data_IF_887238163146
#
_entry.id   IF_887238163146
#
_cell.length_a   1.000
_cell.length_b   1.000
_cell.length_c   1.000
_cell.angle_alpha   90.00
_cell.angle_beta   90.00
_cell.angle_gamma   90.00
#
_symmetry.space_group_name_H-M   'P 1'
#
loop_
_entity.id
_entity.type
_entity.pdbx_description
1 polymer ?
#
# COMPACT_ATOMS: atom_id res chain seq x y z
N UNK A 1 28.44 16.85 9.22
CA UNK A 1 27.12 16.40 8.18
C UNK A 1 25.81 16.92 8.65
N UNK A 2 25.55 17.72 7.38
CA UNK A 2 24.08 18.61 7.67
C UNK A 2 22.90 17.64 7.90
N UNK A 3 22.37 18.31 9.04
CA UNK A 3 21.11 17.94 9.30
C UNK A 3 19.80 18.16 8.64
N UNK A 4 19.59 17.72 7.50
CA UNK A 4 17.94 18.11 7.16
C UNK A 4 16.99 17.83 7.33
N UNK A 5 17.05 17.73 8.73
CA UNK A 5 16.33 17.12 9.81
C UNK A 5 14.65 17.40 9.79
N UNK A 6 14.45 18.68 9.33
CA UNK A 6 12.85 19.25 10.32
C UNK A 6 11.99 18.73 9.97
N UNK A 7 11.26 17.79 8.44
CA UNK A 7 10.42 17.43 7.96
C UNK A 7 10.62 15.82 8.35
N UNK A 8 12.02 15.20 7.80
CA UNK A 8 11.86 13.60 7.78
C UNK A 8 11.29 13.20 9.26
N UNK A 9 11.84 13.71 9.97
CA UNK A 9 11.59 13.03 11.58
C UNK A 9 10.11 13.33 12.09
N UNK A 10 9.34 13.40 11.25
CA UNK A 10 7.50 13.30 11.05
C UNK A 10 7.26 12.30 10.39
N UNK A 11 8.06 11.70 10.10
CA UNK A 11 8.13 9.93 9.36
C UNK A 11 8.29 9.22 10.07
N UNK A 12 9.41 9.06 10.95
CA UNK A 12 10.05 8.37 11.98
C UNK A 12 8.94 7.77 13.12
N UNK A 13 9.22 5.98 13.01
CA UNK A 13 8.16 5.56 13.39
C UNK A 13 8.69 5.93 14.90
N UNK A 14 7.86 5.80 15.95
CA UNK A 14 8.15 6.13 17.42
C UNK A 14 8.99 4.90 17.98
N UNK A 15 8.33 3.58 17.83
CA UNK A 15 8.89 2.41 18.21
C UNK A 15 10.08 1.40 17.29
N UNK A 16 10.26 0.75 17.78
CA UNK A 16 11.28 -0.39 16.94
C UNK A 16 11.45 -1.20 16.04
N UNK A 17 11.88 -1.72 15.34
CA UNK A 17 11.59 -2.69 14.56
C UNK A 17 10.80 -4.11 15.14
N UNK A 18 10.14 -4.37 14.83
CA UNK A 18 9.20 -5.56 15.40
C UNK A 18 8.87 -6.67 14.24
N UNK A 19 9.04 -7.80 13.97
CA UNK A 19 8.48 -8.67 13.18
C UNK A 19 6.90 -9.27 13.80
N UNK A 20 6.90 -8.80 14.88
CA UNK A 20 5.58 -9.70 15.75
C UNK A 20 4.82 -8.45 15.35
N UNK A 21 5.22 -7.22 15.44
CA UNK A 21 3.85 -6.06 15.29
C UNK A 21 3.17 -5.98 13.90
N UNK A 22 4.05 -6.36 12.49
CA UNK A 22 3.44 -6.51 11.49
C UNK A 22 2.73 -7.49 11.12
N UNK A 23 2.58 -8.40 11.99
CA UNK A 23 1.29 -9.48 12.29
C UNK A 23 1.81 -10.59 10.80
N UNK A 24 1.11 -11.63 10.88
CA UNK A 24 1.41 -12.55 9.78
C UNK A 24 1.20 -12.03 8.80
N UNK A 25 2.02 -12.60 7.25
CA UNK A 25 1.82 -12.44 6.11
C UNK A 25 0.54 -12.80 5.35
N UNK A 26 0.32 -11.51 4.24
CA UNK A 26 -1.07 -11.88 3.87
C UNK A 26 -1.37 -13.35 2.75
N UNK A 27 -2.02 -13.59 3.22
CA UNK A 27 -2.56 -15.05 2.82
C UNK A 27 -3.82 -14.71 1.17
N UNK A 28 -2.70 -14.62 0.08
CA UNK A 28 -3.41 -14.05 -1.06
C UNK A 28 -4.35 -15.14 -1.24
N UNK A 29 -5.17 -16.10 -1.13
CA UNK A 29 -6.46 -16.67 -1.20
C UNK A 29 -7.46 -16.11 -0.50
N UNK A 30 -6.93 -15.31 0.28
CA UNK A 30 -8.14 -14.79 1.19
C UNK A 30 -8.80 -13.50 0.00
N UNK A 31 -9.92 -13.47 -0.55
CA UNK A 31 -10.03 -11.73 -1.00
C UNK A 31 -10.16 -10.50 -0.23
N UNK A 32 -9.89 -10.48 0.81
CA UNK A 32 -9.37 -9.57 2.09
C UNK A 32 -8.19 -9.21 1.94
N UNK A 33 -6.30 -9.89 1.18
CA UNK A 33 -5.42 -9.96 1.35
C UNK A 33 -5.59 -9.04 -0.17
N UNK A 34 -6.60 -8.79 -0.89
CA UNK A 34 -6.56 -7.98 -2.23
C UNK A 34 -7.46 -6.29 -1.74
N UNK A 35 -6.99 -5.27 -2.41
CA UNK A 35 -7.36 -3.71 -2.47
C UNK A 35 -7.95 -4.07 -3.42
N UNK A 36 -7.69 -4.42 -5.14
CA UNK A 36 -8.41 -4.29 -5.83
C UNK A 36 -8.65 -6.00 -6.55
N UNK A 37 -9.90 -6.87 -6.42
CA UNK A 37 -9.91 -7.96 -7.34
C UNK A 37 -11.03 -7.86 -8.23
N UNK A 38 -10.66 -8.57 -9.07
CA UNK A 38 -11.82 -8.49 -10.71
C UNK A 38 -12.98 -8.79 -9.66
N UNK A 39 -13.55 -9.55 -9.09
CA UNK A 39 -14.64 -10.41 -8.55
C UNK A 39 -15.24 -9.72 -7.62
N UNK A 40 -14.77 -8.57 -6.93
CA UNK A 40 -14.99 -7.86 -5.83
C UNK A 40 -15.25 -5.96 -6.19
N UNK A 41 -16.23 -5.36 -5.16
CA UNK A 41 -16.11 -3.95 -5.52
C UNK A 41 -14.83 -3.58 -4.68
N UNK A 42 -14.36 -2.74 -5.46
CA UNK A 42 -13.08 -1.66 -5.22
C UNK A 42 -13.35 0.04 -5.55
N UNK A 43 -12.18 0.73 -4.92
CA UNK A 43 -12.16 1.85 -5.12
C UNK A 43 -11.42 2.14 -6.36
N UNK A 44 -11.00 1.43 -7.41
CA UNK A 44 -10.83 1.69 -8.30
C UNK A 44 -11.97 1.23 -9.76
N UNK A 45 -12.63 1.01 -9.14
CA UNK A 45 -14.14 1.11 -10.23
C UNK A 45 -14.49 2.54 -10.02
N UNK A 46 -13.79 3.36 -9.60
CA UNK A 46 -15.00 4.98 -9.41
C UNK A 46 -14.31 5.79 -10.52
N UNK A 47 -15.10 6.17 -11.70
CA UNK A 47 -14.89 7.17 -12.39
C UNK A 47 -15.34 8.09 -12.51
N UNK A 48 -14.74 9.10 -13.43
CA UNK A 48 -15.05 10.16 -13.98
C UNK A 48 -16.16 10.12 -14.50
N UNK A 49 -17.18 11.35 -14.18
CA UNK A 49 -18.44 10.83 -15.18
C UNK A 49 -17.93 11.51 -16.83
N UNK A 50 -19.12 11.01 -17.52
CA UNK A 50 -18.91 11.35 -18.68
C UNK A 50 -18.19 10.13 -19.60
N UNK A 51 -17.53 9.22 -18.90
CA UNK A 51 -17.06 8.20 -19.71
C UNK A 51 -18.02 7.33 -20.01
N UNK A 52 -17.31 6.85 -21.15
CA UNK A 52 -17.96 5.37 -21.81
C UNK A 52 -18.64 4.13 -20.54
N UNK A 53 -19.78 3.42 -20.98
CA UNK A 53 -19.88 2.28 -20.27
C UNK A 53 -18.31 1.51 -19.96
N UNK A 54 -18.39 1.24 -18.65
CA UNK A 54 -17.38 -0.08 -18.80
C UNK A 54 -17.28 -1.19 -19.53
N UNK A 55 -16.13 -1.71 -20.26
CA UNK A 55 -16.10 -2.69 -21.09
C UNK A 55 -15.97 -4.13 -19.94
N UNK A 56 -16.72 -5.00 -19.73
CA UNK A 56 -16.55 -6.02 -18.49
C UNK A 56 -15.40 -7.29 -19.26
N UNK A 57 -14.59 -7.42 -18.88
CA UNK A 57 -13.80 -8.91 -19.35
C UNK A 57 -12.57 -8.38 -20.46
N UNK A 58 -12.05 -7.91 -20.26
CA UNK A 58 -11.07 -7.69 -21.04
C UNK A 58 -9.90 -8.98 -21.13
N UNK A 59 -8.97 -8.63 -22.67
CA UNK A 59 -8.13 -9.82 -22.68
C UNK A 59 -6.91 -9.70 -21.70
N UNK A 60 -6.84 -8.75 -20.89
CA UNK A 60 -5.56 -8.67 -20.48
C UNK A 60 -5.54 -9.12 -18.52
N UNK A 61 -5.17 -9.19 -18.51
CA UNK A 61 -4.80 -9.63 -16.60
C UNK A 61 -3.63 -8.38 -16.23
N UNK A 62 -4.03 -7.61 -14.83
CA UNK A 62 -3.57 -6.03 -14.76
C UNK A 62 -3.11 -6.50 -13.55
N UNK A 63 -2.01 -6.64 -13.12
CA UNK A 63 -1.56 -6.56 -11.50
C UNK A 63 -0.57 -5.17 -11.17
N UNK A 64 -1.53 -4.06 -10.27
CA UNK A 64 -0.91 -2.91 -9.84
C UNK A 64 -0.44 -3.00 -8.49
N UNK A 65 0.65 -2.71 -8.40
CA UNK A 65 1.31 -2.58 -7.61
C UNK A 65 1.83 -1.44 -6.58
N UNK A 66 0.36 -0.90 -5.66
CA UNK A 66 0.09 0.38 -4.94
C UNK A 66 1.74 1.05 -4.23
N UNK A 67 2.16 2.41 -4.18
CA UNK A 67 2.98 3.00 -3.46
C UNK A 67 3.12 2.51 -2.13
N UNK A 68 3.83 2.80 -2.01
CA UNK A 68 3.87 3.20 0.16
C UNK A 68 2.88 4.13 0.16
N UNK A 69 2.23 4.17 1.35
CA UNK A 69 0.95 4.74 1.93
C UNK A 69 1.04 4.96 3.44
N UNK A 70 2.29 3.97 3.90
CA UNK A 70 2.39 3.96 5.21
C UNK A 70 3.51 4.89 5.85
N UNK A 71 2.93 5.99 6.63
CA UNK A 71 3.70 7.02 7.00
C UNK A 71 3.83 7.56 8.18
N UNK A 72 3.01 6.69 9.29
CA UNK A 72 2.80 7.83 10.53
C UNK A 72 3.72 7.47 11.47
N UNK A 73 4.20 8.73 11.90
CA UNK A 73 4.82 8.56 13.04
C UNK A 73 4.56 7.92 14.67
N UNK A 74 3.76 7.53 14.96
CA UNK A 74 2.83 7.19 16.11
C UNK A 74 2.68 5.26 15.67
N UNK A 75 3.73 5.01 14.36
CA UNK A 75 3.59 3.52 14.30
C UNK A 75 4.95 2.51 14.15
N UNK A 76 4.77 1.72 13.54
CA UNK A 76 6.20 0.59 13.96
C UNK A 76 6.44 1.02 12.48
N UNK A 77 7.63 0.25 12.58
CA UNK A 77 8.26 0.27 11.24
C UNK A 77 7.93 -0.42 9.77
N UNK A 78 7.04 -1.40 10.25
CA UNK A 78 6.19 -1.90 9.20
C UNK A 78 4.54 -1.70 9.79
N UNK A 79 4.01 -1.49 8.86
CA UNK A 79 2.40 -1.30 9.08
C UNK A 79 2.28 -2.66 9.19
N UNK A 80 0.79 -2.74 10.45
CA UNK A 80 0.00 -4.07 10.90
C UNK A 80 -0.99 -4.38 9.81
N UNK A 81 -0.72 -5.42 9.22
CA UNK A 81 -1.39 -5.65 7.68
C UNK A 81 -3.00 -5.40 7.70
N UNK A 82 -3.49 -5.63 9.25
CA UNK A 82 -4.94 -5.42 9.45
C UNK A 82 -5.41 -4.04 9.85
N UNK A 83 -4.51 -3.00 9.75
CA UNK A 83 -4.49 -1.75 9.93
C UNK A 83 -5.55 -1.57 9.02
N UNK A 84 -7.05 -0.87 9.78
CA UNK A 84 -7.96 -0.50 8.58
C UNK A 84 -8.04 0.96 8.13
N UNK A 85 -7.44 1.57 8.93
CA UNK A 85 -6.74 3.33 8.59
C UNK A 85 -5.71 3.19 7.53
N UNK A 86 -5.16 2.43 7.23
CA UNK A 86 -4.05 2.33 6.19
C UNK A 86 -4.98 2.15 5.19
N UNK A 87 -5.47 0.90 4.90
CA UNK A 87 -6.76 -0.29 4.05
C UNK A 87 -7.35 0.96 3.29
N UNK A 88 -7.89 1.87 4.26
CA UNK A 88 -8.33 2.93 3.61
C UNK A 88 -8.17 3.96 3.15
N UNK A 89 -6.27 4.54 3.56
CA UNK A 89 -5.79 5.49 3.02
C UNK A 89 -5.53 5.08 1.51
N UNK A 90 -5.27 3.83 1.76
CA UNK A 90 -4.68 3.13 0.36
C UNK A 90 -5.32 3.33 -0.99
N UNK A 91 -6.57 2.48 -0.50
CA UNK A 91 -7.98 2.69 -1.05
C UNK A 91 -8.19 4.21 -1.87
N UNK A 92 -8.59 4.86 -0.76
CA UNK A 92 -8.93 6.75 -1.42
C UNK A 92 -8.06 7.24 -2.26
N UNK A 93 -6.66 7.25 -1.91
CA UNK A 93 -5.35 7.60 -2.86
C UNK A 93 -5.00 6.86 -4.33
N UNK A 94 -4.38 5.73 -3.78
CA UNK A 94 -3.84 5.30 -4.86
C UNK A 94 -4.20 4.19 -5.49
N UNK A 95 -5.33 3.70 -5.18
CA UNK A 95 -6.14 2.80 -5.59
C UNK A 95 -6.68 3.21 -6.83
N UNK A 96 -7.74 4.52 -5.97
CA UNK A 96 -8.77 5.53 -6.51
C UNK A 96 -8.13 6.06 -7.49
N UNK A 97 -7.43 7.14 -7.05
CA UNK A 97 -6.66 7.76 -8.17
C UNK A 97 -5.85 7.71 -9.12
N UNK A 98 -5.14 6.13 -8.97
CA UNK A 98 -4.13 5.76 -9.88
C UNK A 98 -4.39 4.44 -10.49
N UNK A 99 -5.19 3.31 -9.61
CA UNK A 99 -5.27 1.98 -10.16
C UNK A 99 -6.31 1.96 -11.21
N UNK A 100 -7.40 2.71 -10.65
CA UNK A 100 -8.32 3.21 -12.04
C UNK A 100 -8.71 3.40 -12.97
N UNK A 101 -7.30 3.72 -13.69
CA UNK A 101 -6.83 4.09 -14.98
C UNK A 101 -6.87 2.53 -15.62
N UNK A 102 -6.31 1.58 -15.33
CA UNK A 102 -6.66 0.09 -15.36
C UNK A 102 -8.09 -0.58 -15.20
N UNK A 103 -9.16 -0.23 -14.54
CA UNK A 103 -10.22 -0.57 -14.43
C UNK A 103 -10.52 -0.82 -15.93
N UNK A 104 -10.76 -0.32 -16.49
CA UNK A 104 -11.44 -0.32 -18.19
C UNK A 104 -10.42 -1.17 -19.21
N UNK A 105 -9.20 -1.45 -18.94
CA UNK A 105 -8.48 -2.19 -19.70
C UNK A 105 -8.26 -3.52 -19.77
N UNK A 106 -8.33 -3.76 -17.91
CA UNK A 106 -7.79 -5.29 -17.94
C UNK A 106 -8.25 -5.95 -16.69
N UNK A 107 -8.51 -7.01 -16.28
CA UNK A 107 -8.37 -7.69 -14.82
C UNK A 107 -7.87 -7.13 -13.83
N UNK A 108 -8.58 -5.88 -13.17
CA UNK A 108 -7.13 -5.67 -12.07
C UNK A 108 -6.86 -6.40 -10.91
N UNK A 109 -6.04 -6.66 -10.41
CA UNK A 109 -5.28 -7.14 -9.48
C UNK A 109 -4.75 -6.20 -8.33
N UNK A 110 -4.87 -6.04 -7.16
CA UNK A 110 -4.12 -4.86 -6.55
C UNK A 110 -3.75 -5.72 -5.28
N UNK A 111 -2.59 -6.13 -4.82
CA UNK A 111 -2.86 -6.98 -3.17
C UNK A 111 -2.75 -5.70 -2.03
N UNK A 112 -2.80 -5.81 -1.06
CA UNK A 112 -2.61 -5.54 0.27
C UNK A 112 -1.31 -6.42 0.78
N UNK A 113 -0.11 -5.60 0.54
CA UNK A 113 1.36 -6.61 0.91
C UNK A 113 1.96 -5.99 2.12
N UNK A 114 2.54 -6.50 2.89
CA UNK A 114 3.42 -5.62 3.85
C UNK A 114 4.03 -4.37 3.55
N UNK A 115 3.89 -3.28 4.21
CA UNK A 115 4.18 -1.69 4.07
C UNK A 115 5.66 -1.46 5.16
N UNK A 116 6.84 -1.10 4.48
CA UNK A 116 7.88 -0.68 5.28
C UNK A 116 7.51 0.83 5.62
N UNK A 117 7.33 1.89 6.72
CA UNK A 117 7.35 2.98 6.38
C UNK A 117 8.10 3.60 5.32
N UNK A 118 7.38 4.49 4.91
CA UNK A 118 8.11 5.58 3.69
C UNK A 118 9.23 6.06 4.69
N UNK A 119 9.44 6.28 5.94
CA UNK A 119 11.08 6.93 6.34
C UNK A 119 12.02 6.10 6.10
N UNK A 120 11.99 4.64 6.24
CA UNK A 120 13.21 3.88 5.53
C UNK A 120 13.76 3.98 4.61
N UNK A 121 13.11 4.64 3.37
CA UNK A 121 13.47 4.82 2.22
C UNK A 121 14.34 6.23 2.06
N UNK A 122 14.45 6.65 3.13
CA UNK A 122 15.33 7.96 3.95
C UNK A 122 16.13 7.78 4.75
N UNK A 123 15.93 6.85 5.90
CA UNK A 123 16.84 6.80 6.86
C UNK A 123 17.68 5.57 6.47
N UNK A 124 18.25 5.56 5.15
CA UNK A 124 19.54 4.27 5.13
C UNK A 124 20.39 3.63 5.76
N UNK A 125 20.91 4.81 6.62
CA UNK A 125 21.49 4.07 7.79
C UNK A 125 21.11 3.89 9.18
N UNK A 126 19.67 4.01 9.19
CA UNK A 126 19.33 3.15 10.63
C UNK A 126 19.17 2.08 10.73
N UNK A 127 19.85 1.20 11.98
CA UNK A 127 20.13 -0.11 11.72
C UNK A 127 18.05 -0.99 11.70
N UNK A 128 17.29 0.01 11.68
CA UNK A 128 15.95 -0.36 11.84
C UNK A 128 15.52 -0.55 10.01
N UNK A 129 15.94 0.18 9.28
CA UNK A 129 15.92 0.15 7.97
C UNK A 129 15.70 -0.67 6.86
N UNK A 130 16.93 -1.61 7.07
CA UNK A 130 16.83 -3.06 6.36
C UNK A 130 16.15 -3.69 6.39
N UNK A 131 15.89 -4.65 8.10
CA UNK A 131 14.81 -5.30 8.35
C UNK A 131 13.44 -4.93 8.28
N UNK A 132 13.33 -3.87 8.05
CA UNK A 132 11.89 -3.31 7.77
C UNK A 132 11.55 -3.37 6.22
N UNK A 133 12.86 -3.51 4.96
CA UNK A 133 12.33 -3.31 4.03
C UNK A 133 12.28 -4.98 3.75
N UNK A 134 13.21 -5.67 4.26
CA UNK A 134 13.34 -7.02 4.19
C UNK A 134 12.24 -8.55 4.82
N UNK A 135 11.09 -7.66 5.77
CA UNK A 135 10.33 -8.24 6.15
C UNK A 135 9.01 -7.51 5.26
N UNK A 136 9.19 -6.63 4.17
CA UNK A 136 7.85 -5.98 3.89
C UNK A 136 7.72 -6.82 2.18
N UNK A 137 8.87 -6.93 1.40
CA UNK A 137 9.48 -7.25 0.53
C UNK A 137 10.25 -8.22 0.51
#
# INVERSE_FOLDING_TARGET
MGVLSSCLTLLQPVHSFSVKAAGPAPNYADSVAWAALPSHRSAARQRPPGLPAPVPDTVADVFYVHPTTYFWRLGYWNAPLRLRRLQRYTARTSIRNQASLFYDVGRLYAPRYRQATLYTFFATQDPNSQPALDLAY
#
